data_IF_569382518355
#
_entry.id   IF_569382518355
#
_cell.length_a   1.000
_cell.length_b   1.000
_cell.length_c   1.000
_cell.angle_alpha   90.00
_cell.angle_beta   90.00
_cell.angle_gamma   90.00
#
_symmetry.space_group_name_H-M   'P 1'
#
loop_
_entity.id
_entity.type
_entity.pdbx_description
1 polymer ?
#
# COMPACT_ATOMS: atom_id res chain seq x y z
N UNK A 1 -41.11 -27.27 9.08
CA UNK A 1 -40.03 -27.12 8.59
C UNK A 1 -39.95 -26.00 8.10
N UNK A 2 -38.92 -25.14 8.92
CA UNK A 2 -38.69 -23.80 8.21
C UNK A 2 -36.77 -24.19 7.57
N UNK A 3 -36.11 -24.49 6.89
CA UNK A 3 -35.26 -24.41 6.24
C UNK A 3 -34.68 -22.73 6.32
N UNK A 4 -33.96 -22.67 7.03
CA UNK A 4 -33.31 -21.37 7.07
C UNK A 4 -31.98 -21.20 5.86
N UNK A 5 -31.87 -19.80 5.56
CA UNK A 5 -30.69 -19.89 4.14
C UNK A 5 -29.75 -20.05 4.67
N UNK A 6 -29.14 -21.57 3.60
CA UNK A 6 -27.68 -21.34 4.04
C UNK A 6 -26.61 -20.35 3.46
N UNK A 7 -26.14 -20.03 4.52
CA UNK A 7 -25.02 -18.52 4.40
C UNK A 7 -24.20 -19.70 4.34
N UNK A 8 -23.73 -19.26 2.20
CA UNK A 8 -22.74 -19.52 1.42
C UNK A 8 -21.20 -19.15 2.43
N UNK A 9 -20.34 -19.97 2.42
CA UNK A 9 -19.19 -19.74 3.04
C UNK A 9 -18.61 -18.24 2.27
N UNK A 10 -17.98 -17.54 2.96
CA UNK A 10 -17.47 -16.17 2.39
C UNK A 10 -16.29 -16.69 1.46
N UNK A 11 -16.21 -17.05 0.26
CA UNK A 11 -15.11 -17.41 -0.21
C UNK A 11 -13.68 -15.95 -0.09
N UNK A 12 -13.07 -15.52 0.40
CA UNK A 12 -12.30 -14.87 1.12
C UNK A 12 -11.41 -14.62 -0.06
N UNK A 13 -12.00 -13.20 -0.69
CA UNK A 13 -11.65 -13.05 -2.34
C UNK A 13 -9.73 -13.47 -2.36
N UNK A 14 -9.00 -14.47 -2.96
CA UNK A 14 -7.61 -14.05 -2.98
C UNK A 14 -7.30 -12.67 -3.52
N UNK A 15 -6.42 -11.53 -2.38
CA UNK A 15 -6.46 -9.73 -2.52
C UNK A 15 -4.99 -9.78 -2.13
N UNK A 16 -4.02 -9.35 -2.87
CA UNK A 16 -2.80 -8.77 -2.32
C UNK A 16 -2.60 -7.96 -1.12
N UNK A 17 -4.09 -7.50 -0.77
CA UNK A 17 -3.91 -6.24 -0.08
C UNK A 17 -4.87 -6.58 0.71
N UNK A 18 -5.32 -7.12 1.86
CA UNK A 18 -5.88 -7.22 3.26
C UNK A 18 -7.03 -6.04 3.44
N UNK A 19 -8.17 -6.61 3.65
CA UNK A 19 -9.38 -5.63 3.81
C UNK A 19 -9.16 -4.87 5.49
N UNK A 20 -9.27 -3.56 5.56
CA UNK A 20 -8.99 -2.79 6.97
C UNK A 20 -10.18 -3.75 7.86
N UNK A 21 -9.39 -3.66 8.81
CA UNK A 21 -9.64 -4.25 10.29
C UNK A 21 -10.07 -3.31 11.10
N UNK A 22 -9.70 -2.16 11.56
CA UNK A 22 -9.78 -1.55 12.53
C UNK A 22 -10.07 -0.14 11.78
N UNK A 23 -10.98 1.22 12.61
CA UNK A 23 -11.47 2.48 11.60
C UNK A 23 -10.04 3.45 11.60
N UNK A 24 -8.69 3.17 12.75
CA UNK A 24 -7.90 4.07 12.63
C UNK A 24 -6.69 3.09 12.40
N UNK A 25 -6.68 2.60 11.40
CA UNK A 25 -5.40 1.31 11.10
C UNK A 25 -4.74 2.23 9.67
N UNK A 26 -3.76 2.79 10.35
CA UNK A 26 -2.58 3.13 9.07
C UNK A 26 -2.41 2.01 8.51
N UNK A 27 -2.18 2.26 7.10
CA UNK A 27 -1.70 1.50 5.88
C UNK A 27 -0.98 2.06 4.63
N UNK A 28 0.01 2.05 3.71
CA UNK A 28 0.07 2.69 2.91
C UNK A 28 1.10 1.17 1.79
N UNK A 29 0.25 0.70 1.01
CA UNK A 29 -0.31 -0.30 -0.20
C UNK A 29 -0.09 -0.27 -1.16
N UNK A 30 0.29 -0.60 -2.24
CA UNK A 30 0.00 -0.76 -3.68
C UNK A 30 -0.03 -1.95 -4.59
N UNK A 31 -0.59 -1.83 -5.87
CA UNK A 31 0.07 -2.87 -6.79
C UNK A 31 0.28 -1.63 -7.92
N UNK A 32 1.83 -2.31 -8.77
CA UNK A 32 2.31 -1.95 -9.43
C UNK A 32 2.85 -2.73 -10.23
N UNK A 33 2.05 -2.81 -11.60
CA UNK A 33 2.82 -4.09 -12.79
C UNK A 33 3.73 -3.28 -13.90
N UNK A 34 4.69 -3.93 -14.08
CA UNK A 34 5.81 -3.83 -15.06
C UNK A 34 7.51 -4.47 -14.61
N UNK A 35 7.87 -4.46 -15.26
CA UNK A 35 9.55 -5.50 -15.02
C UNK A 35 10.39 -4.59 -14.38
N UNK A 36 10.76 -5.71 -13.30
CA UNK A 36 11.90 -4.79 -12.50
C UNK A 36 13.63 -5.50 -12.69
N UNK A 37 14.43 -4.35 -13.01
CA UNK A 37 15.28 -3.91 -13.82
C UNK A 37 16.12 -4.01 -12.50
N UNK A 38 16.67 -5.19 -11.81
CA UNK A 38 17.98 -4.49 -10.65
C UNK A 38 19.34 -3.56 -11.40
N UNK A 39 19.64 -3.24 -10.64
CA UNK A 39 20.90 -2.36 -11.02
C UNK A 39 21.74 -2.76 -11.42
N UNK A 40 22.19 -3.69 -10.33
CA UNK A 40 23.15 -4.29 -10.38
C UNK A 40 22.62 -6.20 -10.39
N UNK A 41 22.75 -7.13 -11.87
CA UNK A 41 22.43 -8.53 -11.70
C UNK A 41 23.17 -9.05 -10.50
N UNK A 42 23.95 -9.36 -9.78
CA UNK A 42 24.72 -9.97 -8.67
C UNK A 42 23.33 -9.43 -7.40
N UNK A 43 23.53 -8.22 -7.19
CA UNK A 43 22.76 -8.26 -6.51
C UNK A 43 21.10 -7.31 -6.24
N UNK A 44 19.75 -7.90 -6.90
CA UNK A 44 18.64 -8.02 -6.58
C UNK A 44 18.03 -7.26 -5.59
N UNK A 45 18.58 -6.26 -4.63
CA UNK A 45 18.36 -5.75 -3.42
C UNK A 45 17.31 -4.15 -3.91
N UNK A 46 18.40 -3.71 -5.25
CA UNK A 46 18.30 -2.33 -5.73
C UNK A 46 17.49 -2.14 -7.29
N UNK A 47 17.54 -1.53 -7.64
CA UNK A 47 16.76 -1.84 -9.17
C UNK A 47 15.69 -0.65 -9.24
N UNK A 48 14.74 -0.76 -10.29
CA UNK A 48 13.90 -0.07 -10.45
C UNK A 48 12.52 -0.82 -11.17
N UNK A 49 11.33 -0.40 -11.22
CA UNK A 49 10.36 -1.08 -11.72
C UNK A 49 10.22 -0.38 -13.30
N UNK A 50 10.24 -0.65 -14.36
CA UNK A 50 9.90 -0.16 -15.78
C UNK A 50 8.55 -0.40 -15.93
N UNK A 51 7.55 0.27 -15.91
CA UNK A 51 5.96 0.34 -16.08
C UNK A 51 5.76 0.01 -17.37
N UNK A 52 4.36 -0.44 -17.95
CA UNK A 52 3.83 -0.31 -19.50
C UNK A 52 4.12 0.98 -20.00
N UNK A 53 3.54 2.42 -19.09
CA UNK A 53 3.80 3.88 -19.10
C UNK A 53 5.28 4.13 -19.95
N UNK A 54 6.20 3.26 -20.04
CA UNK A 54 7.04 3.96 -19.68
C UNK A 54 8.24 4.49 -18.46
N UNK A 55 7.81 4.71 -17.65
CA UNK A 55 7.76 5.42 -16.15
C UNK A 55 9.05 4.37 -15.62
N UNK A 56 10.04 4.84 -15.21
CA UNK A 56 11.47 4.14 -14.68
C UNK A 56 11.42 4.53 -13.14
N UNK A 57 10.95 3.56 -12.40
CA UNK A 57 10.38 4.28 -10.46
C UNK A 57 11.38 3.02 -9.73
N UNK A 58 12.25 4.08 -9.42
CA UNK A 58 13.18 3.52 -7.80
C UNK A 58 12.59 2.27 -7.40
N UNK A 59 13.11 1.27 -6.77
CA UNK A 59 12.37 0.33 -6.36
C UNK A 59 13.90 -0.42 -5.57
N UNK A 60 13.10 -0.75 -4.17
CA UNK A 60 13.86 -2.15 -3.33
C UNK A 60 13.05 -3.20 -3.38
N UNK A 61 13.91 -3.85 -3.48
CA UNK A 61 13.39 -5.79 -3.14
C UNK A 61 13.65 -5.90 -1.86
N UNK A 62 12.80 -5.67 -0.85
CA UNK A 62 12.66 -6.50 0.71
C UNK A 62 13.27 -7.87 0.65
N UNK A 63 13.63 -8.01 1.77
CA UNK A 63 14.45 -9.17 2.35
C UNK A 63 13.20 -10.52 1.81
N UNK A 64 12.27 -10.44 2.75
CA UNK A 64 11.08 -11.69 2.13
C UNK A 64 11.10 -11.52 1.07
N UNK A 65 11.06 -11.22 -0.18
CA UNK A 65 10.79 -11.22 -1.70
C UNK A 65 11.95 -11.82 -2.27
N UNK A 66 12.82 -11.45 -1.94
CA UNK A 66 14.50 -11.69 -2.66
C UNK A 66 14.10 -13.87 -3.05
N UNK A 67 14.24 -14.33 -2.11
CA UNK A 67 14.15 -15.51 -2.90
C UNK A 67 13.16 -15.75 -3.48
N UNK A 68 11.94 -15.37 -3.73
CA UNK A 68 11.01 -15.62 -4.74
C UNK A 68 11.44 -15.05 -5.99
N UNK A 69 12.11 -13.70 -5.99
CA UNK A 69 12.74 -13.25 -7.54
C UNK A 69 13.77 -13.84 -7.57
N UNK A 70 14.24 -14.25 -6.93
CA UNK A 70 16.15 -15.14 -7.42
C UNK A 70 15.66 -16.23 -8.22
N UNK A 71 14.13 -17.01 -7.75
CA UNK A 71 14.14 -18.81 -7.98
C UNK A 71 13.05 -19.23 -8.75
N UNK A 72 11.75 -18.21 -8.64
CA UNK A 72 10.84 -18.35 -9.07
C UNK A 72 9.93 -17.18 -9.83
N UNK A 73 10.85 -16.64 -10.68
CA UNK A 73 10.27 -15.44 -11.15
C UNK A 73 11.31 -14.89 -12.57
N UNK A 74 10.57 -14.60 -13.68
CA UNK A 74 11.64 -13.98 -14.90
C UNK A 74 11.15 -12.97 -14.73
N UNK A 75 12.48 -12.04 -14.42
CA UNK A 75 12.46 -10.65 -14.51
C UNK A 75 12.43 -9.97 -15.74
N UNK A 76 12.43 -10.66 -17.09
CA UNK A 76 12.50 -10.68 -18.37
C UNK A 76 10.87 -9.80 -18.90
N UNK A 77 10.21 -10.39 -17.71
CA UNK A 77 8.44 -10.03 -17.89
C UNK A 77 8.13 -9.13 -16.83
N UNK A 78 6.91 -8.50 -17.26
CA UNK A 78 6.29 -7.41 -16.17
C UNK A 78 5.35 -8.67 -15.26
N UNK A 79 5.76 -7.72 -14.11
CA UNK A 79 5.10 -8.76 -13.10
C UNK A 79 4.04 -7.57 -12.30
N UNK A 80 3.18 -8.10 -11.63
CA UNK A 80 2.16 -7.26 -10.74
C UNK A 80 3.29 -7.41 -9.02
N UNK A 81 3.63 -6.26 -9.30
CA UNK A 81 4.49 -5.92 -7.45
C UNK A 81 3.39 -5.24 -6.94
N UNK A 82 3.93 -6.17 -5.31
CA UNK A 82 3.15 -5.68 -4.21
C UNK A 82 3.81 -4.86 -3.31
N UNK A 83 3.18 -3.65 -3.18
CA UNK A 83 4.74 -2.46 -2.99
C UNK A 83 4.10 -1.60 -1.82
N UNK A 84 5.25 -1.25 -1.02
CA UNK A 84 4.80 0.16 -0.31
C UNK A 84 5.52 0.95 -1.08
N UNK A 85 4.50 2.64 -0.96
CA UNK A 85 5.28 3.93 -1.86
C UNK A 85 5.84 4.26 -0.42
N UNK A 86 7.05 4.92 -0.86
CA UNK A 86 7.73 5.68 -0.03
C UNK A 86 7.92 6.92 -0.97
N UNK A 87 8.34 8.00 -0.46
CA UNK A 87 9.15 9.48 -1.31
C UNK A 87 10.24 9.72 -0.95
N UNK A 88 11.05 9.73 -1.92
CA UNK A 88 12.32 10.19 -1.74
C UNK A 88 12.72 11.63 -1.91
N UNK A 89 13.41 12.32 -1.98
CA UNK A 89 14.35 13.89 -1.69
C UNK A 89 13.70 14.00 -3.18
N UNK A 90 13.29 15.27 -3.53
CA UNK A 90 12.66 16.08 -4.91
C UNK A 90 11.28 15.15 -4.57
N UNK A 91 10.55 14.65 -4.08
CA UNK A 91 9.17 14.27 -3.83
C UNK A 91 8.91 12.57 -4.98
N UNK A 92 9.80 12.56 -5.76
CA UNK A 92 9.71 10.96 -6.51
C UNK A 92 9.53 10.03 -5.89
N UNK A 93 8.35 9.33 -6.18
CA UNK A 93 7.87 8.23 -5.83
C UNK A 93 8.65 7.19 -5.67
N UNK A 94 9.22 6.23 -4.78
CA UNK A 94 9.96 5.18 -4.44
C UNK A 94 9.33 4.23 -4.25
N UNK A 95 9.51 2.37 -4.28
CA UNK A 95 8.78 1.55 -4.12
C UNK A 95 9.82 0.46 -3.20
N UNK A 96 9.00 0.19 -2.10
CA UNK A 96 9.81 -1.04 -1.65
C UNK A 96 8.56 -2.00 -1.83
N UNK A 97 9.10 -3.01 -2.62
CA UNK A 97 8.17 -4.14 -2.96
C UNK A 97 9.02 -5.40 -2.09
N UNK A 98 7.07 -5.52 -1.63
CA UNK A 98 7.22 -6.41 -0.18
C UNK A 98 6.41 -8.07 -0.84
N UNK A 99 6.04 -7.79 -2.19
CA UNK A 99 5.29 -9.14 -2.79
C UNK A 99 5.04 -9.56 -4.26
N UNK A 100 4.95 -10.44 -4.66
CA UNK A 100 3.64 -10.37 -5.58
C UNK A 100 2.34 -10.77 -6.50
N UNK A 101 2.01 -10.34 -6.88
CA UNK A 101 0.52 -11.19 -6.90
C UNK A 101 0.11 -11.17 -8.28
N UNK A 102 0.30 -13.01 -8.65
CA UNK A 102 -0.10 -13.44 -9.88
C UNK A 102 -0.36 -15.13 -9.44
N UNK A 103 -1.39 -15.18 -8.57
CA UNK A 103 -2.17 -16.33 -8.42
C UNK A 103 -2.15 -17.56 -9.31
N UNK A 104 -2.26 -17.20 -10.70
CA UNK A 104 -2.10 -17.90 -11.91
C UNK A 104 -1.08 -18.93 -11.92
N UNK A 105 0.46 -17.95 -11.48
CA UNK A 105 1.44 -18.79 -11.39
C UNK A 105 2.23 -19.33 -10.16
N UNK A 106 1.96 -18.44 -9.11
CA UNK A 106 2.40 -18.64 -7.72
C UNK A 106 1.29 -19.17 -6.81
N UNK A 107 -0.07 -19.97 -6.89
CA UNK A 107 -0.22 -20.33 -6.05
C UNK A 107 -0.40 -21.90 -6.18
N UNK A 108 0.29 -22.70 -4.36
CA UNK A 108 0.15 -23.99 -4.50
C UNK A 108 -0.81 -24.82 -4.89
N UNK A 109 -0.97 -25.77 -5.30
CA UNK A 109 -2.36 -26.80 -6.07
C UNK A 109 -3.05 -26.80 -4.53
N UNK A 110 -4.25 -26.71 -4.68
CA UNK A 110 -5.40 -26.85 -3.73
C UNK A 110 -5.52 -28.21 -3.14
N UNK A 111 -4.95 -28.48 -1.91
CA UNK A 111 -5.39 -29.95 -1.72
C UNK A 111 -6.26 -30.76 -1.89
N UNK A 112 -7.59 -29.83 -1.35
CA UNK A 112 -8.80 -30.05 -1.71
C UNK A 112 -9.85 -30.02 -2.80
N UNK A 113 -8.59 -30.06 -3.81
CA UNK A 113 -9.23 -30.00 -4.97
C UNK A 113 -9.80 -31.22 -5.74
N UNK A 114 -10.67 -31.09 -5.86
CA UNK A 114 -11.31 -32.61 -6.13
C UNK A 114 -10.62 -32.72 -7.81
N UNK A 115 -10.31 -34.52 -8.13
CA UNK A 115 -9.84 -34.63 -9.51
C UNK A 115 -11.25 -34.51 -10.29
N UNK A 116 -10.63 -33.66 -11.54
CA UNK A 116 -11.49 -33.89 -12.51
C UNK A 116 -12.99 -32.39 -12.58
N UNK A 117 -12.49 -31.65 -11.35
CA UNK A 117 -13.07 -30.08 -11.79
C UNK A 117 -12.01 -29.64 -12.18
N UNK A 118 -12.65 -28.87 -13.35
CA UNK A 118 -12.26 -27.34 -14.55
C UNK A 118 -11.80 -26.57 -13.25
N UNK A 119 -10.64 -26.27 -12.85
CA UNK A 119 -10.22 -25.40 -11.92
C UNK A 119 -10.34 -23.71 -12.79
N UNK A 120 -11.01 -22.63 -12.73
CA UNK A 120 -10.53 -22.13 -12.94
C UNK A 120 -9.19 -21.74 -12.97
N UNK A 121 -8.43 -21.18 -13.74
CA UNK A 121 -7.12 -20.36 -12.90
C UNK A 121 -7.77 -19.21 -11.93
N UNK A 122 -7.23 -18.74 -11.24
CA UNK A 122 -7.47 -17.24 -10.42
C UNK A 122 -6.41 -16.28 -10.82
N UNK A 123 -7.44 -15.60 -11.58
CA UNK A 123 -7.40 -14.27 -12.18
C UNK A 123 -5.80 -13.68 -11.18
N UNK A 124 -4.88 -12.89 -12.24
CA UNK A 124 -4.48 -12.13 -11.45
C UNK A 124 -4.89 -11.38 -11.59
N UNK A 125 -6.15 -10.36 -12.47
CA UNK A 125 -6.26 -9.20 -12.54
C UNK A 125 -7.07 -8.75 -10.97
N UNK A 126 -6.79 -7.49 -10.67
CA UNK A 126 -7.68 -7.13 -9.48
C UNK A 126 -9.05 -6.21 -10.30
N UNK A 127 -10.03 -6.19 -9.55
CA UNK A 127 -10.98 -4.75 -9.54
C UNK A 127 -10.93 -3.56 -9.49
N UNK A 128 -9.78 -3.55 -8.81
CA UNK A 128 -9.49 -1.25 -8.71
C UNK A 128 -8.43 -1.95 -9.89
N UNK A 129 -8.09 -2.74 -10.84
CA UNK A 129 -6.66 -2.40 -11.82
C UNK A 129 -5.50 -2.29 -11.01
N UNK A 130 -4.69 -2.37 -12.16
CA UNK A 130 -2.86 -1.97 -12.06
C UNK A 130 -2.63 -0.65 -11.12
N UNK A 131 -1.78 -0.48 -11.10
CA UNK A 131 -1.29 0.69 -10.50
C UNK A 131 -1.89 1.81 -8.96
N UNK A 132 -2.61 0.97 -8.42
CA UNK A 132 -3.79 0.92 -7.44
C UNK A 132 -2.92 1.15 -6.40
N UNK A 133 -3.53 2.17 -5.31
CA UNK A 133 -2.80 2.51 -4.05
C UNK A 133 -4.16 2.30 -3.09
N UNK A 134 -3.67 1.97 -2.24
CA UNK A 134 -4.64 2.23 -0.70
C UNK A 134 -4.08 2.30 0.12
N UNK A 135 -4.13 3.89 0.76
CA UNK A 135 -3.91 4.65 1.77
C UNK A 135 -4.41 5.08 2.58
N UNK A 136 -4.12 4.66 4.21
CA UNK A 136 -4.83 5.23 4.91
C UNK A 136 -3.84 5.94 6.34
N UNK A 137 -4.47 7.12 6.76
CA UNK A 137 -3.27 8.23 7.29
C UNK A 137 -4.02 9.36 7.88
N UNK A 138 -3.37 10.41 8.59
CA UNK A 138 -3.41 11.51 8.80
C UNK A 138 -3.44 12.93 7.68
N UNK A 139 -4.12 13.21 7.65
CA UNK A 139 -4.49 14.55 6.31
C UNK A 139 -3.35 15.63 7.30
N UNK A 140 -2.30 15.96 6.91
CA UNK A 140 -1.74 17.05 7.54
C UNK A 140 -0.90 18.04 6.67
N UNK A 141 -1.70 18.08 5.42
CA UNK A 141 -1.64 19.69 4.59
C UNK A 141 -2.39 19.42 3.39
N UNK A 142 -3.56 20.07 2.85
CA UNK A 142 -4.08 20.08 1.53
C UNK A 142 -4.32 21.83 1.27
N UNK A 143 -4.24 21.95 0.16
CA UNK A 143 -4.07 22.82 -1.12
C UNK A 143 -5.04 22.68 -2.35
N UNK A 144 -6.53 22.97 -2.06
CA UNK A 144 -7.41 22.51 -2.98
C UNK A 144 -6.93 22.69 -4.66
N UNK A 145 -6.40 24.03 -4.35
CA UNK A 145 -6.49 25.30 -5.64
C UNK A 145 -5.22 24.44 -6.75
N UNK A 146 -4.25 23.94 -6.14
CA UNK A 146 -3.31 22.94 -6.60
C UNK A 146 -3.17 21.94 -6.43
N UNK A 147 -3.98 21.24 -6.33
CA UNK A 147 -4.36 19.58 -5.98
C UNK A 147 -3.15 19.43 -5.24
N UNK A 148 -2.67 19.61 -4.39
CA UNK A 148 -1.81 19.15 -3.26
C UNK A 148 -2.38 18.81 -1.88
N UNK A 149 -1.72 17.61 -1.75
CA UNK A 149 -2.13 17.07 -0.31
C UNK A 149 -0.79 16.32 0.18
N UNK A 150 -0.83 16.41 1.52
CA UNK A 150 -0.25 15.52 2.36
C UNK A 150 -0.60 15.08 3.11
N UNK A 151 -0.10 12.87 3.35
CA UNK A 151 -0.87 12.06 4.63
C UNK A 151 0.33 11.75 5.33
N UNK A 152 0.43 11.89 6.41
CA UNK A 152 1.12 11.00 7.46
C UNK A 152 0.56 9.69 8.13
N UNK A 153 1.40 8.61 6.94
CA UNK A 153 1.53 7.46 7.47
C UNK A 153 2.32 6.95 8.68
N UNK A 154 1.80 6.65 9.87
CA UNK A 154 2.58 5.42 10.41
C UNK A 154 2.83 3.93 10.65
N UNK A 155 3.65 3.44 10.72
CA UNK A 155 4.05 2.06 10.83
C UNK A 155 3.40 1.43 12.14
N UNK A 156 2.92 0.13 12.42
CA UNK A 156 2.84 -0.24 13.69
C UNK A 156 4.06 -0.70 14.34
N UNK A 157 4.07 -0.45 15.67
CA UNK A 157 5.39 -0.84 16.26
C UNK A 157 5.90 -2.09 16.21
N UNK A 158 7.33 -2.64 16.10
CA UNK A 158 7.46 -3.54 16.18
C UNK A 158 7.67 -4.53 17.04
N UNK A 159 8.07 -5.87 17.12
CA UNK A 159 8.10 -6.65 18.10
C UNK A 159 9.07 -6.59 19.05
N UNK A 160 9.90 -5.73 18.66
CA UNK A 160 10.92 -5.52 19.52
C UNK A 160 11.01 -4.30 20.17
N UNK A 161 9.12 -3.73 20.68
CA UNK A 161 9.23 -2.64 20.90
C UNK A 161 9.46 -1.10 20.60
N UNK A 162 10.06 -1.33 19.10
CA UNK A 162 10.94 -0.29 18.33
C UNK A 162 9.60 0.54 17.84
N UNK A 163 9.37 1.97 17.36
CA UNK A 163 8.12 2.38 17.19
C UNK A 163 9.24 3.27 15.58
N UNK A 164 8.83 3.19 14.90
CA UNK A 164 9.30 3.93 13.11
C UNK A 164 9.01 5.14 12.94
N UNK A 165 9.31 5.68 12.55
CA UNK A 165 9.37 7.18 12.51
C UNK A 165 8.15 7.43 11.60
N UNK A 166 7.03 8.14 11.91
CA UNK A 166 6.30 8.64 10.47
C UNK A 166 6.82 8.75 9.57
N UNK A 167 5.91 8.85 8.41
CA UNK A 167 6.39 9.19 6.78
C UNK A 167 5.66 9.95 6.33
N UNK A 168 5.63 10.95 5.92
CA UNK A 168 5.08 11.62 4.62
C UNK A 168 4.54 11.55 3.54
N UNK A 169 3.69 11.56 3.02
CA UNK A 169 3.16 10.90 1.49
C UNK A 169 2.55 12.34 0.82
N UNK A 170 3.62 13.02 -0.22
CA UNK A 170 2.70 13.96 -0.71
C UNK A 170 2.13 12.88 -1.96
N UNK A 171 0.77 14.11 -2.08
CA UNK A 171 -0.39 13.52 -2.94
C UNK A 171 -0.85 14.19 -3.99
N UNK A 172 -1.48 13.97 -5.05
CA UNK A 172 -1.89 14.87 -6.14
C UNK A 172 -3.71 14.50 -5.58
N UNK A 173 -3.89 15.51 -5.79
CA UNK A 173 -5.94 15.53 -5.38
C UNK A 173 -6.61 16.57 -4.83
N UNK A 174 -7.68 16.26 -4.79
CA UNK A 174 -8.59 17.61 -3.99
C UNK A 174 -8.87 16.86 -2.73
N UNK A 175 -8.63 17.62 -1.33
CA UNK A 175 -9.43 17.51 -0.18
C UNK A 175 -9.55 18.78 0.25
N UNK A 176 -11.18 18.87 0.95
CA UNK A 176 -10.90 20.40 1.76
C UNK A 176 -10.74 20.38 2.69
N UNK A 177 -10.22 21.41 2.91
CA UNK A 177 -9.32 21.90 4.25
C UNK A 177 -10.02 22.01 5.62
N UNK A 178 -11.50 21.70 5.79
CA UNK A 178 -12.09 21.60 6.62
C UNK A 178 -11.75 20.00 7.62
N UNK A 179 -11.34 18.82 6.48
CA UNK A 179 -11.10 17.78 6.91
C UNK A 179 -9.26 17.64 7.15
N UNK A 180 -8.70 18.66 7.03
CA UNK A 180 -7.67 19.01 7.70
C UNK A 180 -7.20 18.02 9.17
N UNK A 181 -6.21 17.20 9.72
CA UNK A 181 -5.93 16.78 10.68
C UNK A 181 -6.96 15.63 11.19
N UNK A 182 -8.26 15.01 9.88
CA UNK A 182 -8.67 14.36 10.05
C UNK A 182 -7.95 12.58 9.76
N UNK A 183 -8.22 11.93 9.96
CA UNK A 183 -8.29 10.20 9.35
C UNK A 183 -8.65 10.13 8.02
N UNK A 184 -7.93 9.94 7.27
CA UNK A 184 -8.18 9.80 5.63
C UNK A 184 -8.33 8.17 5.00
N UNK A 185 -9.15 7.81 4.19
CA UNK A 185 -8.42 6.44 3.39
C UNK A 185 -8.95 7.03 2.15
N UNK A 186 -7.70 6.78 1.68
CA UNK A 186 -7.82 7.20 0.05
C UNK A 186 -7.34 6.12 -0.61
N UNK A 187 -8.13 6.16 -2.08
CA UNK A 187 -7.97 5.34 -2.87
C UNK A 187 -7.04 5.98 -4.22
N UNK A 188 -6.10 5.45 -4.40
CA UNK A 188 -4.96 6.30 -5.26
C UNK A 188 -4.54 5.57 -6.80
N UNK A 189 -4.22 6.23 -7.37
CA UNK A 189 -3.77 5.93 -9.00
C UNK A 189 -2.41 6.40 -9.46
N UNK A 190 -1.45 5.40 -9.47
CA UNK A 190 -0.36 6.03 -10.20
C UNK A 190 -0.07 6.98 -11.20
N UNK A 191 0.56 7.56 -11.21
CA UNK A 191 0.56 8.39 -12.86
C UNK A 191 1.82 8.79 -13.02
N UNK A 192 2.95 8.44 -13.76
CA UNK A 192 4.06 8.63 -14.04
C UNK A 192 5.06 8.46 -12.40
N UNK A 193 5.56 9.75 -11.50
CA UNK A 193 5.94 9.08 -10.59
C UNK A 193 5.11 10.15 -9.13
N UNK A 194 3.75 10.21 -9.48
CA UNK A 194 2.90 10.94 -8.57
C UNK A 194 2.02 9.43 -8.30
N UNK A 195 1.23 9.75 -6.85
CA UNK A 195 -0.09 8.73 -6.55
C UNK A 195 -1.35 9.94 -6.50
N UNK A 196 -1.74 9.78 -7.59
CA UNK A 196 -3.49 10.69 -7.48
C UNK A 196 -4.77 10.08 -6.91
N UNK A 197 -5.12 11.20 -6.01
CA UNK A 197 -6.60 10.22 -5.45
C UNK A 197 -7.57 10.21 -6.40
N UNK A 198 -7.90 9.59 -6.55
CA UNK A 198 -9.72 8.51 -7.35
C UNK A 198 -10.57 8.64 -6.65
N UNK A 199 -10.45 8.28 -4.69
CA UNK A 199 -11.88 8.32 -4.26
C UNK A 199 -10.81 8.88 -2.71
N UNK A 200 -11.80 9.52 -1.90
CA UNK A 200 -11.59 9.47 -0.40
C UNK A 200 -12.71 9.10 0.56
N UNK A 201 -12.47 9.18 1.80
CA UNK A 201 -13.19 9.03 2.68
C UNK A 201 -12.55 9.33 4.33
N UNK A 202 -13.50 10.18 4.83
CA UNK A 202 -13.16 11.23 6.07
C UNK A 202 -13.36 10.16 6.89
N UNK A 203 -12.49 9.33 7.71
CA UNK A 203 -13.10 8.40 8.72
C UNK A 203 -13.54 9.57 10.27
N UNK A 204 -12.71 10.53 10.29
CA UNK A 204 -12.87 10.89 11.52
C UNK A 204 -11.25 11.92 12.32
N UNK A 205 -11.62 12.84 12.96
CA UNK A 205 -10.59 13.86 13.76
C UNK A 205 -9.13 12.87 14.40
N UNK A 206 -8.23 13.26 14.26
CA UNK A 206 -7.11 12.61 15.03
C UNK A 206 -7.06 13.14 16.00
N UNK A 207 -6.54 12.51 17.25
CA UNK A 207 -6.65 13.35 18.77
C UNK A 207 -4.75 14.34 18.48
N UNK A 208 -4.76 15.12 18.94
CA UNK A 208 -3.53 15.68 19.18
C UNK A 208 -3.10 15.61 20.02
N UNK A 209 -1.84 15.16 20.29
CA UNK A 209 -0.97 14.92 21.45
C UNK A 209 -1.10 16.27 21.75
N UNK A 210 -1.72 16.68 22.52
CA UNK A 210 -1.30 18.34 23.24
C UNK A 210 0.28 18.25 23.71
N UNK A 211 1.09 19.71 23.48
CA UNK A 211 2.27 20.10 24.08
C UNK A 211 1.98 19.61 25.58
N UNK A 212 2.60 18.73 26.68
CA UNK A 212 2.25 19.06 28.01
C UNK A 212 3.76 19.91 27.97
N UNK A 213 3.82 21.28 27.97
CA UNK A 213 4.59 22.43 27.88
C UNK A 213 4.04 23.35 28.37
N UNK A 214 3.51 22.84 29.79
CA UNK A 214 2.89 23.88 30.55
C UNK A 214 3.16 24.02 32.10
N UNK A 215 4.63 24.25 31.82
CA UNK A 215 5.34 25.14 33.36
C UNK A 215 4.76 25.52 34.56
N UNK A 216 4.71 23.87 35.69
CA UNK A 216 4.48 24.36 36.90
C UNK A 216 5.51 25.12 37.85
N UNK A 217 5.57 26.91 37.69
CA UNK A 217 6.48 27.17 38.27
C UNK A 217 5.72 27.93 39.32
N UNK A 218 5.72 26.78 40.95
CA UNK A 218 5.68 26.73 42.11
C UNK A 218 6.01 28.30 42.68
N UNK A 219 5.05 28.82 42.86
CA UNK A 219 5.67 30.42 43.38
C UNK A 219 6.04 30.01 44.99
N UNK A 220 7.11 30.53 45.49
CA UNK A 220 7.68 29.79 46.86
C UNK A 220 6.89 31.49 47.81
N UNK A 221 5.85 31.29 48.62
CA UNK A 221 5.63 32.29 49.38
C UNK A 221 5.42 31.59 50.97
#
# INVERSE_FOLDING_TARGET
MRSGPLVAPTTMRQHPISPVTEPLQYRAIGVVRGQYVPSDPEQLTRGLIRTDDGTEIDAVVLGRVLSLVRRHLDLERSHLWVVYPRCREAGALHLQMVGVWEPSTLSEPDPEAVPGAEEVPPADGLPEGDDYFSVRGELIYTRPESKELVVKVRQRPRPDGSRPQPFKLPLSGEVPLEHLRHFVSLDLRRIGHHLQVEHFEVIGPVAQRGNRGGKGRSDRR
#
